data_IF_481067291798
#
_entry.id   IF_481067291798
#
_cell.length_a   1.000
_cell.length_b   1.000
_cell.length_c   1.000
_cell.angle_alpha   90.00
_cell.angle_beta   90.00
_cell.angle_gamma   90.00
#
_symmetry.space_group_name_H-M   'P 1'
#
loop_
_entity.id
_entity.type
_entity.pdbx_description
1 polymer ?
#
# COMPACT_ATOMS: atom_id res chain seq x y z
N UNK A 1 -26.03 21.08 -20.10
CA UNK A 1 -25.15 20.69 -19.50
C UNK A 1 -25.09 19.40 -17.86
N UNK A 2 -24.77 18.25 -18.75
CA UNK A 2 -24.29 16.60 -17.67
C UNK A 2 -22.64 17.02 -17.43
N UNK A 3 -22.43 17.53 -16.40
CA UNK A 3 -21.33 18.17 -15.00
C UNK A 3 -21.62 16.65 -14.18
N UNK A 4 -21.60 15.80 -15.16
CA UNK A 4 -21.23 14.65 -13.63
C UNK A 4 -20.65 14.76 -12.97
N UNK A 5 -20.24 14.95 -11.84
CA UNK A 5 -19.17 14.62 -10.96
C UNK A 5 -18.60 13.20 -10.83
N UNK A 6 -17.79 13.02 -11.80
CA UNK A 6 -17.54 11.79 -12.10
C UNK A 6 -15.95 11.55 -11.34
N UNK A 7 -15.48 12.63 -10.52
CA UNK A 7 -14.07 13.19 -10.06
C UNK A 7 -13.05 12.61 -9.12
N UNK A 8 -14.20 11.84 -8.22
CA UNK A 8 -13.07 10.86 -7.44
C UNK A 8 -13.18 9.02 -7.90
N UNK A 9 -11.51 8.94 -8.13
CA UNK A 9 -11.24 7.76 -8.94
C UNK A 9 -11.81 6.63 -7.50
N UNK A 10 -12.75 5.58 -7.89
CA UNK A 10 -12.76 4.33 -7.16
C UNK A 10 -10.98 4.14 -6.45
N UNK A 11 -11.50 4.16 -5.10
CA UNK A 11 -10.17 3.54 -3.72
C UNK A 11 -9.38 2.20 -4.52
N UNK A 12 -8.36 2.76 -4.09
CA UNK A 12 -7.11 1.17 -4.86
C UNK A 12 -6.54 0.80 -3.89
N UNK A 13 -6.58 -0.41 -3.26
CA UNK A 13 -5.49 -1.07 -2.61
C UNK A 13 -4.24 -1.14 -3.28
N UNK A 14 -2.99 -0.54 -2.53
CA UNK A 14 -1.96 -0.20 -2.97
C UNK A 14 -0.70 -1.29 -2.46
N UNK A 15 0.17 -1.87 -2.63
CA UNK A 15 1.01 -2.25 -1.60
C UNK A 15 2.51 -1.95 -2.18
N UNK A 16 3.54 -1.57 -1.65
CA UNK A 16 4.53 -1.47 -2.38
C UNK A 16 5.94 -2.26 -0.91
N UNK A 17 6.61 -2.85 -1.93
CA UNK A 17 7.67 -3.79 -1.19
C UNK A 17 8.98 -2.74 -1.72
N UNK A 18 9.92 -2.78 -0.38
CA UNK A 18 10.82 -2.17 -0.05
C UNK A 18 12.07 -3.29 0.21
N UNK A 19 13.49 -3.27 -0.54
CA UNK A 19 14.19 -4.18 -0.37
C UNK A 19 15.32 -3.56 -0.14
N UNK A 20 15.81 -4.06 1.44
CA UNK A 20 17.06 -3.59 1.81
C UNK A 20 18.31 -4.85 2.29
N UNK A 21 19.38 -4.15 2.18
CA UNK A 21 20.68 -5.19 3.44
C UNK A 21 19.74 -4.87 4.40
N UNK A 22 19.97 -5.93 5.22
CA UNK A 22 20.18 -5.91 6.66
C UNK A 22 21.23 -6.87 6.92
N UNK A 23 22.15 -6.76 7.85
CA UNK A 23 23.18 -7.23 8.26
C UNK A 23 23.57 -8.49 7.40
N UNK A 24 23.76 -8.02 5.96
CA UNK A 24 24.20 -8.79 4.58
C UNK A 24 23.45 -9.50 4.00
N UNK A 25 22.13 -9.77 4.55
CA UNK A 25 20.95 -10.55 4.13
C UNK A 25 20.21 -9.27 3.57
N UNK A 26 19.59 -9.82 2.32
CA UNK A 26 18.21 -9.23 1.48
C UNK A 26 17.28 -9.14 2.50
N UNK A 27 16.78 -8.37 2.64
CA UNK A 27 15.37 -7.87 3.55
C UNK A 27 13.98 -7.40 2.56
N UNK A 28 13.30 -7.72 2.80
CA UNK A 28 11.72 -7.21 2.12
C UNK A 28 11.02 -6.86 3.06
N UNK A 29 10.00 -5.71 3.01
CA UNK A 29 9.33 -4.92 3.64
C UNK A 29 8.11 -4.66 2.75
N UNK A 30 6.65 -4.37 3.66
CA UNK A 30 5.46 -4.01 2.65
C UNK A 30 5.10 -3.03 3.24
N UNK A 31 4.96 -1.82 2.45
CA UNK A 31 3.84 -0.75 3.27
C UNK A 31 2.27 -1.01 2.04
N UNK A 32 1.33 -1.09 3.23
CA UNK A 32 0.36 -1.14 2.46
C UNK A 32 -0.78 0.56 2.88
N UNK A 33 -1.79 0.83 1.41
CA UNK A 33 -2.34 1.95 1.95
C UNK A 33 -3.55 2.00 1.14
N UNK A 34 -5.07 2.49 1.63
CA UNK A 34 -6.00 2.92 0.66
C UNK A 34 -5.66 4.24 -0.13
N UNK A 35 -5.48 4.26 -1.60
CA UNK A 35 -5.15 5.58 -2.23
C UNK A 35 -6.80 5.59 -2.98
N UNK A 36 -6.93 7.35 -2.98
CA UNK A 36 -8.39 7.87 -3.58
C UNK A 36 -7.40 8.85 -3.88
N UNK A 37 -8.44 9.89 -5.39
CA UNK A 37 -7.92 10.57 -5.69
C UNK A 37 -9.33 11.51 -5.63
N UNK A 38 -9.43 12.86 -4.93
CA UNK A 38 -10.30 13.76 -4.95
C UNK A 38 -10.54 14.45 -5.93
N UNK A 39 -11.45 15.26 -5.93
CA UNK A 39 -11.85 16.25 -7.14
C UNK A 39 -10.91 17.21 -7.01
N UNK A 40 -10.50 17.77 -7.82
CA UNK A 40 -9.13 18.24 -8.73
C UNK A 40 -7.85 17.90 -8.01
N UNK A 41 -7.50 16.37 -8.24
CA UNK A 41 -6.37 15.84 -8.62
C UNK A 41 -5.48 15.49 -6.93
N UNK A 42 -6.13 15.74 -5.95
CA UNK A 42 -5.41 15.85 -4.81
C UNK A 42 -5.13 14.13 -4.51
N UNK A 43 -4.80 13.51 -3.90
CA UNK A 43 -4.55 12.45 -3.42
C UNK A 43 -4.84 11.84 -2.34
N UNK A 44 -5.71 11.13 -1.46
CA UNK A 44 -5.82 10.78 -0.02
C UNK A 44 -5.20 9.60 -0.14
N UNK A 45 -4.17 9.33 0.99
CA UNK A 45 -3.91 7.88 1.11
C UNK A 45 -3.99 7.61 2.43
N UNK A 46 -4.92 6.77 3.14
CA UNK A 46 -4.78 6.04 4.10
C UNK A 46 -4.08 4.79 4.25
N UNK A 47 -3.20 4.82 5.30
CA UNK A 47 -2.02 3.96 5.32
C UNK A 47 -2.62 2.99 6.37
N UNK A 48 -2.90 1.17 6.01
CA UNK A 48 -2.85 0.16 7.16
C UNK A 48 -2.39 0.17 8.01
N UNK A 49 -3.63 0.41 9.32
CA UNK A 49 -2.82 0.68 10.55
C UNK A 49 -3.19 -0.57 11.55
N UNK A 50 -3.36 -2.14 10.80
CA UNK A 50 -3.63 -3.16 11.68
C UNK A 50 -2.77 -3.78 11.51
N UNK A 51 -1.84 -3.95 12.76
CA UNK A 51 -0.52 -4.88 12.76
C UNK A 51 -1.29 -6.02 12.54
N UNK A 52 -1.80 -6.74 12.58
CA UNK A 52 -2.17 -7.82 12.67
C UNK A 52 -1.41 -8.43 11.00
N UNK A 53 -2.28 -7.85 10.04
CA UNK A 53 -2.35 -7.49 8.81
C UNK A 53 -1.25 -7.53 8.37
N UNK A 54 -0.19 -6.54 8.85
CA UNK A 54 0.85 -5.69 8.85
C UNK A 54 2.11 -7.22 9.11
N UNK A 55 1.73 -7.70 10.24
CA UNK A 55 2.69 -8.94 10.73
C UNK A 55 2.44 -10.20 10.35
N UNK A 56 1.08 -10.22 9.65
CA UNK A 56 0.70 -11.57 8.34
C UNK A 56 2.01 -11.37 7.18
N UNK A 57 1.99 -10.56 6.60
CA UNK A 57 2.04 -10.05 5.52
C UNK A 57 4.07 -10.23 5.54
N UNK A 58 4.38 -9.31 6.30
CA UNK A 58 5.99 -9.25 6.85
C UNK A 58 6.32 -11.02 7.35
N UNK A 59 5.20 -11.55 8.51
CA UNK A 59 5.74 -12.93 8.46
C UNK A 59 5.50 -14.00 6.98
N UNK A 60 5.15 -13.77 5.86
CA UNK A 60 4.89 -14.50 4.68
C UNK A 60 5.60 -13.84 3.87
N UNK A 61 6.64 -12.55 3.88
CA UNK A 61 7.65 -12.27 3.17
C UNK A 61 9.01 -12.85 3.93
N UNK A 62 9.17 -12.96 5.13
CA UNK A 62 10.31 -13.35 5.95
C UNK A 62 10.16 -15.08 5.92
N UNK A 63 9.44 -15.65 5.30
CA UNK A 63 9.01 -16.88 4.99
C UNK A 63 9.06 -17.52 3.70
N UNK A 64 9.72 -16.21 2.94
CA UNK A 64 9.12 -16.52 1.46
C UNK A 64 10.78 -17.56 1.32
N UNK A 65 10.82 -18.83 0.96
CA UNK A 65 11.62 -19.63 0.74
C UNK A 65 12.25 -19.92 -0.83
N UNK A 66 12.76 -19.41 -1.69
CA UNK A 66 13.06 -19.48 -3.49
C UNK A 66 12.90 -21.29 -3.89
#
# INVERSE_FOLDING_TARGET
>A
MLVGNSYSTPAMAKIRFTIASVNTAPKVWSDMWIESQMPGGQVNQVPSKNNTDINSVQNMLDNLNP
#
